data_IF_618989754713
#
_entry.id   IF_618989754713
#
_cell.length_a   1.000
_cell.length_b   1.000
_cell.length_c   1.000
_cell.angle_alpha   90.00
_cell.angle_beta   90.00
_cell.angle_gamma   90.00
#
_symmetry.space_group_name_H-M   'P 1'
#
loop_
_entity.id
_entity.type
_entity.pdbx_description
1 polymer ?
#
# COMPACT_ATOMS: atom_id res chain seq x y z
N UNK A 1 -59.96 63.12 13.49
CA UNK A 1 -59.91 62.04 15.01
C UNK A 1 -61.01 62.23 15.21
N UNK A 2 -62.15 60.69 15.24
CA UNK A 2 -61.31 59.65 15.92
C UNK A 2 -62.74 58.61 15.45
N UNK A 3 -62.80 58.43 14.56
CA UNK A 3 -63.83 57.55 14.35
C UNK A 3 -63.73 56.31 15.13
N UNK A 4 -62.93 55.71 14.45
CA UNK A 4 -62.60 54.11 15.51
C UNK A 4 -62.03 54.21 16.55
N UNK A 5 -61.85 55.40 17.56
CA UNK A 5 -61.94 55.59 18.41
C UNK A 5 -63.46 55.66 19.61
N UNK A 6 -64.01 56.31 18.83
CA UNK A 6 -65.46 56.17 19.36
C UNK A 6 -66.38 54.86 19.20
N UNK A 7 -66.09 54.33 17.84
CA UNK A 7 -66.52 52.95 18.07
C UNK A 7 -66.00 51.87 18.87
N UNK A 8 -64.80 52.09 19.20
CA UNK A 8 -64.19 51.12 20.30
C UNK A 8 -64.29 51.07 21.42
N UNK A 9 -64.80 53.29 22.09
CA UNK A 9 -65.26 53.37 23.21
C UNK A 9 -66.44 53.07 23.75
N UNK A 10 -67.71 53.30 22.68
CA UNK A 10 -69.10 53.04 22.39
C UNK A 10 -69.00 51.59 22.62
N UNK A 11 -68.71 50.59 22.30
CA UNK A 11 -68.82 49.41 22.16
C UNK A 11 -67.51 48.49 23.33
N UNK A 12 -67.43 49.21 23.93
CA UNK A 12 -66.14 48.48 24.67
C UNK A 12 -66.07 47.53 25.38
N UNK A 13 -67.02 47.71 25.99
CA UNK A 13 -68.40 46.61 26.91
C UNK A 13 -68.56 45.16 26.27
N UNK A 14 -68.51 45.30 25.09
CA UNK A 14 -69.09 44.58 24.03
C UNK A 14 -67.48 42.80 23.57
N UNK A 15 -66.27 44.04 23.86
CA UNK A 15 -65.26 42.63 23.48
C UNK A 15 -64.53 42.25 25.09
N UNK A 16 -64.85 42.53 25.94
CA UNK A 16 -64.41 42.50 27.37
C UNK A 16 -65.64 41.29 27.89
N UNK A 17 -66.70 40.89 27.18
CA UNK A 17 -67.70 40.22 27.87
C UNK A 17 -67.11 38.72 27.26
N UNK A 18 -66.32 38.23 26.55
CA UNK A 18 -65.60 37.12 26.81
C UNK A 18 -64.32 37.02 27.37
N UNK A 19 -64.35 36.55 28.67
CA UNK A 19 -62.94 35.82 29.01
C UNK A 19 -62.24 34.54 28.50
N UNK A 20 -62.32 34.40 28.18
CA UNK A 20 -61.13 33.12 27.70
C UNK A 20 -60.23 32.55 28.82
N UNK A 21 -60.18 31.53 29.14
CA UNK A 21 -59.34 31.21 29.90
C UNK A 21 -58.25 30.41 29.36
N UNK A 22 -56.80 30.52 29.52
CA UNK A 22 -55.97 30.06 28.63
C UNK A 22 -55.93 28.53 28.21
N UNK A 23 -56.78 27.76 28.47
CA UNK A 23 -57.07 26.17 27.84
C UNK A 23 -58.11 26.38 26.89
N UNK A 24 -59.22 27.38 26.94
CA UNK A 24 -59.91 28.10 25.69
C UNK A 24 -59.57 28.58 24.62
N UNK A 25 -58.55 29.36 25.09
CA UNK A 25 -58.17 29.80 24.12
C UNK A 25 -56.73 28.74 23.10
N UNK A 26 -56.11 27.93 23.81
CA UNK A 26 -55.21 26.95 23.18
C UNK A 26 -56.49 26.04 22.22
N UNK A 27 -57.49 25.74 22.77
CA UNK A 27 -58.34 25.04 22.20
C UNK A 27 -58.79 25.61 20.39
N UNK A 28 -59.05 26.80 20.74
CA UNK A 28 -59.08 28.15 19.98
C UNK A 28 -58.17 27.58 18.90
N UNK A 29 -57.09 28.02 18.68
CA UNK A 29 -56.02 28.28 18.37
C UNK A 29 -55.88 26.59 17.61
N UNK A 30 -55.80 25.51 18.31
CA UNK A 30 -55.72 24.36 17.71
C UNK A 30 -56.79 23.87 16.97
N UNK A 31 -58.04 24.15 16.94
CA UNK A 31 -58.72 24.46 15.60
C UNK A 31 -58.55 24.84 14.60
N UNK A 32 -58.48 26.07 14.82
CA UNK A 32 -58.11 27.20 13.75
C UNK A 32 -56.87 26.50 12.69
N UNK A 33 -55.93 26.05 13.22
CA UNK A 33 -55.02 25.51 12.79
C UNK A 33 -54.51 23.96 12.22
N UNK A 34 -56.23 23.17 12.52
CA UNK A 34 -56.43 22.19 11.93
C UNK A 34 -57.11 22.46 10.84
N UNK A 35 -57.71 23.77 10.73
CA UNK A 35 -58.51 23.93 9.20
C UNK A 35 -57.30 24.64 8.40
N UNK A 36 -56.39 24.76 8.70
CA UNK A 36 -55.38 25.75 7.66
C UNK A 36 -55.19 24.75 6.76
N UNK A 37 -55.12 24.30 5.35
CA UNK A 37 -55.22 23.76 4.19
C UNK A 37 -53.22 23.53 4.55
N UNK A 38 -53.01 22.51 4.74
CA UNK A 38 -51.74 21.73 4.88
C UNK A 38 -50.91 21.85 3.16
N UNK A 39 -50.26 23.11 3.00
CA UNK A 39 -49.30 22.85 1.75
C UNK A 39 -48.53 21.91 1.47
N UNK A 40 -48.91 20.86 0.87
CA UNK A 40 -48.11 19.89 0.49
C UNK A 40 -46.66 20.15 -0.31
N UNK A 41 -45.25 19.71 0.90
CA UNK A 41 -44.06 20.83 0.03
C UNK A 41 -44.21 19.44 -1.13
N UNK A 42 -43.76 20.11 -1.97
CA UNK A 42 -43.63 19.53 -3.74
C UNK A 42 -42.44 18.72 -3.76
N UNK A 43 -41.91 17.43 -2.85
CA UNK A 43 -40.32 16.90 -3.02
C UNK A 43 -40.50 16.41 -4.32
N UNK A 44 -39.87 16.46 -5.01
CA UNK A 44 -39.40 15.02 -6.04
C UNK A 44 -38.76 13.75 -6.10
N UNK A 45 -39.00 13.51 -5.84
CA UNK A 45 -38.74 11.80 -5.54
C UNK A 45 -38.11 11.38 -7.01
N UNK A 46 -36.32 11.48 -6.72
CA UNK A 46 -35.25 11.32 -8.35
C UNK A 46 -35.66 9.79 -7.95
N UNK A 47 -35.55 8.98 -6.61
CA UNK A 47 -34.98 7.85 -6.51
C UNK A 47 -36.36 7.04 -7.33
N UNK A 48 -37.46 7.57 -8.24
CA UNK A 48 -38.56 6.71 -8.30
C UNK A 48 -38.71 7.06 -9.56
N UNK A 49 -37.97 7.96 -10.66
CA UNK A 49 -37.47 7.77 -11.95
C UNK A 49 -37.00 6.47 -12.33
N UNK A 50 -37.01 6.03 -13.45
CA UNK A 50 -36.47 4.87 -13.97
C UNK A 50 -35.41 5.27 -14.76
N UNK A 51 -35.18 6.48 -14.97
CA UNK A 51 -33.45 7.40 -15.65
C UNK A 51 -32.50 7.32 -14.29
N UNK A 52 -32.98 7.78 -13.38
CA UNK A 52 -31.85 7.56 -12.30
C UNK A 52 -31.01 6.25 -11.91
N UNK A 53 -31.95 5.12 -12.12
CA UNK A 53 -31.45 3.69 -12.03
C UNK A 53 -30.58 3.33 -13.15
N UNK A 54 -30.62 4.11 -14.73
CA UNK A 54 -29.71 4.02 -15.80
C UNK A 54 -28.63 4.92 -15.34
N UNK A 55 -28.77 5.94 -14.95
CA UNK A 55 -27.40 6.66 -14.40
C UNK A 55 -26.60 6.36 -13.69
N UNK A 56 -27.48 5.80 -12.54
CA UNK A 56 -26.66 5.08 -11.26
C UNK A 56 -25.38 3.87 -12.20
N UNK A 57 -26.27 3.08 -13.27
CA UNK A 57 -25.94 1.63 -13.57
C UNK A 57 -24.49 2.02 -13.99
N UNK A 58 -24.29 3.67 -15.14
CA UNK A 58 -23.64 3.94 -16.08
C UNK A 58 -22.35 4.75 -15.18
N UNK A 59 -22.62 5.46 -14.25
CA UNK A 59 -21.75 5.89 -13.58
C UNK A 59 -20.96 4.61 -12.27
N UNK A 60 -21.52 3.42 -11.88
CA UNK A 60 -20.80 2.46 -11.04
C UNK A 60 -19.84 1.66 -12.21
N UNK A 61 -20.40 1.63 -14.03
CA UNK A 61 -19.84 0.75 -14.85
C UNK A 61 -18.10 2.02 -14.59
N UNK A 62 -17.90 3.10 -15.10
CA UNK A 62 -17.29 3.92 -15.44
C UNK A 62 -16.52 3.99 -13.92
N UNK A 63 -17.13 4.00 -12.97
CA UNK A 63 -16.25 3.67 -11.76
C UNK A 63 -15.19 2.59 -11.55
N UNK A 64 -15.95 1.50 -11.43
CA UNK A 64 -15.39 0.14 -12.15
C UNK A 64 -14.23 -0.17 -13.09
N UNK A 65 -14.19 0.83 -14.33
CA UNK A 65 -13.40 0.75 -15.40
C UNK A 65 -12.42 1.44 -14.73
N UNK A 66 -12.74 2.79 -14.28
CA UNK A 66 -11.19 3.80 -13.59
C UNK A 66 -10.53 3.08 -12.63
N UNK A 67 -11.12 2.39 -11.96
CA UNK A 67 -10.37 1.72 -10.90
C UNK A 67 -9.51 0.89 -11.49
N UNK A 68 -10.06 -0.26 -12.49
CA UNK A 68 -8.81 -1.09 -13.21
C UNK A 68 -7.78 -0.88 -13.50
N UNK A 69 -7.98 0.49 -14.05
CA UNK A 69 -7.37 0.76 -14.94
C UNK A 69 -6.24 2.01 -13.97
N UNK A 70 -6.82 2.42 -12.97
CA UNK A 70 -5.60 2.79 -12.14
C UNK A 70 -4.81 1.58 -11.31
N UNK A 71 -5.43 0.40 -10.96
CA UNK A 71 -4.67 -0.81 -10.42
C UNK A 71 -3.58 -1.44 -11.30
N UNK A 72 -4.05 -1.07 -12.34
CA UNK A 72 -2.66 -1.23 -13.69
C UNK A 72 -0.89 -1.21 -13.66
N UNK A 73 -0.70 -0.21 -12.71
CA UNK A 73 0.84 -0.06 -12.11
C UNK A 73 1.74 -0.75 -11.47
N UNK A 74 0.93 -1.40 -10.81
CA UNK A 74 1.92 -2.57 -10.05
C UNK A 74 3.14 -3.66 -11.07
N UNK A 75 2.44 -3.74 -12.36
CA UNK A 75 2.65 -5.00 -12.85
C UNK A 75 4.09 -4.82 -13.90
N UNK A 76 4.26 -3.22 -13.78
CA UNK A 76 5.44 -2.68 -14.62
C UNK A 76 6.55 -2.47 -13.41
N UNK A 77 6.38 -2.23 -12.30
CA UNK A 77 7.49 -2.28 -11.19
C UNK A 77 8.01 -3.75 -11.20
N UNK A 78 7.11 -4.30 -10.77
CA UNK A 78 7.77 -5.84 -10.50
C UNK A 78 8.26 -6.68 -11.67
N UNK A 79 8.02 -6.45 -12.97
CA UNK A 79 8.15 -6.30 -13.90
C UNK A 79 9.83 -6.25 -14.15
N UNK A 80 10.40 -4.99 -14.02
CA UNK A 80 11.43 -4.42 -13.91
C UNK A 80 12.23 -4.51 -12.74
N UNK A 81 11.83 -4.99 -11.30
CA UNK A 81 12.77 -5.70 -10.09
C UNK A 81 12.63 -7.19 -10.65
N UNK A 82 11.88 -7.95 -11.52
CA UNK A 82 12.01 -9.17 -11.52
C UNK A 82 13.23 -9.45 -12.51
N UNK A 83 13.44 -8.58 -13.62
CA UNK A 83 14.53 -8.82 -14.93
C UNK A 83 15.69 -8.18 -13.84
N UNK A 84 15.86 -7.34 -13.10
CA UNK A 84 17.19 -6.32 -12.55
C UNK A 84 17.56 -7.70 -12.23
N UNK A 85 16.86 -8.73 -10.59
CA UNK A 85 17.07 -9.88 -10.05
C UNK A 85 17.33 -11.05 -10.54
N UNK A 86 17.15 -10.93 -12.37
CA UNK A 86 17.55 -11.93 -13.17
C UNK A 86 18.66 -11.84 -14.04
N UNK A 87 19.36 -10.36 -13.83
CA UNK A 87 20.66 -9.76 -14.70
C UNK A 87 21.82 -10.39 -13.23
N UNK A 88 20.99 -9.64 -11.79
CA UNK A 88 22.03 -10.09 -10.64
C UNK A 88 22.67 -11.85 -10.53
N UNK A 89 21.37 -12.48 -10.75
CA UNK A 89 21.23 -13.93 -10.52
C UNK A 89 22.30 -14.46 -11.70
N UNK A 90 22.39 -14.09 -12.65
CA UNK A 90 22.68 -14.84 -14.04
C UNK A 90 24.24 -13.94 -13.74
N UNK A 91 24.62 -13.03 -13.10
CA UNK A 91 25.97 -12.71 -12.66
C UNK A 91 26.86 -13.16 -12.05
N UNK A 92 26.18 -12.84 -10.99
CA UNK A 92 26.82 -13.44 -9.33
C UNK A 92 26.59 -15.03 -9.58
N UNK A 93 25.50 -15.69 -10.31
CA UNK A 93 25.45 -17.32 -9.60
C UNK A 93 26.94 -18.42 -10.50
N UNK A 94 27.96 -17.49 -11.59
CA UNK A 94 28.23 -17.71 -12.07
C UNK A 94 29.47 -18.25 -11.39
N UNK A 95 29.69 -16.32 -10.60
CA UNK A 95 30.84 -16.21 -9.97
C UNK A 95 31.22 -17.54 -9.05
N UNK A 96 30.05 -17.54 -7.75
CA UNK A 96 29.66 -18.39 -7.08
C UNK A 96 29.99 -19.40 -7.60
N UNK A 97 29.52 -20.28 -8.42
CA UNK A 97 29.74 -21.59 -9.27
C UNK A 97 31.23 -21.68 -8.97
N UNK A 98 31.89 -21.31 -10.12
CA UNK A 98 33.60 -21.25 -10.26
C UNK A 98 34.04 -21.18 -8.87
N UNK A 99 33.79 -20.65 -8.14
CA UNK A 99 34.18 -20.43 -6.90
C UNK A 99 34.11 -21.91 -5.53
N UNK A 100 33.22 -22.58 -5.63
CA UNK A 100 32.34 -23.14 -4.97
C UNK A 100 33.44 -24.71 -5.52
N UNK A 101 33.65 -24.89 -7.16
CA UNK A 101 34.02 -25.70 -8.21
C UNK A 101 35.59 -25.47 -7.34
N UNK A 102 36.22 -24.72 -7.44
CA UNK A 102 38.05 -24.47 -7.35
C UNK A 102 38.01 -24.59 -5.55
N UNK A 103 37.40 -24.41 -4.79
CA UNK A 103 37.14 -25.25 -3.27
C UNK A 103 37.38 -26.92 -3.58
N UNK A 104 36.05 -27.36 -4.07
CA UNK A 104 35.59 -28.48 -3.87
C UNK A 104 37.10 -29.25 -4.56
N UNK A 105 37.81 -28.79 -5.60
CA UNK A 105 38.55 -29.49 -6.47
C UNK A 105 40.24 -28.88 -5.56
N UNK A 106 40.51 -28.24 -4.58
CA UNK A 106 41.45 -27.89 -4.00
C UNK A 106 41.99 -29.43 -3.28
N UNK A 107 43.17 -29.50 -3.54
CA UNK A 107 44.25 -30.28 -3.46
C UNK A 107 44.93 -29.98 -1.94
N UNK A 108 44.96 -27.95 -1.20
CA UNK A 108 45.11 -27.48 -0.26
C UNK A 108 44.39 -27.74 1.02
N UNK A 109 42.91 -27.78 0.97
CA UNK A 109 42.19 -27.65 1.89
C UNK A 109 41.68 -29.27 2.24
N UNK A 110 41.93 -29.53 3.48
CA UNK A 110 41.12 -30.76 3.98
C UNK A 110 39.84 -30.73 3.52
N UNK A 111 39.26 -32.35 3.21
CA UNK A 111 37.79 -32.91 3.08
C UNK A 111 37.00 -32.00 3.76
N UNK A 112 37.46 -32.24 5.71
CA UNK A 112 36.33 -31.76 7.12
C UNK A 112 36.32 -30.26 6.76
N UNK A 113 37.46 -29.25 5.94
CA UNK A 113 37.63 -27.80 5.82
C UNK A 113 36.94 -27.46 4.94
N UNK A 114 36.87 -27.69 3.50
CA UNK A 114 35.69 -28.04 2.69
C UNK A 114 34.03 -28.05 3.17
N UNK A 115 33.51 -29.13 3.44
CA UNK A 115 32.48 -29.50 3.85
C UNK A 115 32.07 -28.20 4.79
N UNK A 116 32.83 -27.99 5.85
CA UNK A 116 32.48 -26.82 6.99
C UNK A 116 32.33 -25.48 6.50
N UNK A 117 33.45 -25.20 5.56
CA UNK A 117 33.45 -24.22 4.78
C UNK A 117 32.29 -23.59 3.94
N UNK A 118 32.01 -25.54 3.38
CA UNK A 118 30.44 -24.44 2.41
C UNK A 118 28.95 -24.70 3.13
N UNK A 119 29.11 -25.29 4.29
CA UNK A 119 28.02 -24.97 5.20
C UNK A 119 27.93 -23.60 5.70
N UNK A 120 28.90 -22.82 6.17
CA UNK A 120 28.65 -21.42 6.14
C UNK A 120 28.11 -20.46 5.05
N UNK A 121 28.44 -21.26 3.81
CA UNK A 121 28.21 -20.32 2.36
C UNK A 121 26.49 -21.22 2.16
N UNK A 122 25.90 -22.44 3.01
CA UNK A 122 24.73 -22.46 2.81
C UNK A 122 23.93 -21.59 3.69
N UNK A 123 24.43 -21.08 5.03
CA UNK A 123 23.86 -20.58 5.97
C UNK A 123 23.52 -18.73 5.05
N UNK A 124 24.15 -18.28 3.75
CA UNK A 124 24.42 -17.69 3.35
C UNK A 124 23.04 -17.59 2.09
N UNK A 125 23.01 -18.88 1.64
CA UNK A 125 22.05 -19.22 0.21
C UNK A 125 20.77 -19.06 1.19
N UNK A 126 20.28 -19.58 2.14
CA UNK A 126 19.21 -19.36 3.39
C UNK A 126 18.76 -17.72 3.40
N UNK A 127 19.81 -17.12 3.62
CA UNK A 127 18.92 -15.47 4.03
C UNK A 127 19.20 -15.14 2.51
N UNK A 128 19.57 -15.24 1.09
CA UNK A 128 19.65 -14.69 0.04
C UNK A 128 17.52 -15.50 0.00
N UNK A 129 17.64 -16.83 0.00
CA UNK A 129 16.39 -17.39 -0.05
C UNK A 129 15.25 -16.15 0.54
N UNK A 130 14.92 -15.88 1.81
CA UNK A 130 14.78 -14.82 2.61
C UNK A 130 14.27 -13.54 2.27
N UNK A 131 15.43 -12.83 1.82
CA UNK A 131 15.36 -12.20 0.63
C UNK A 131 14.59 -11.34 -0.78
N UNK A 132 14.53 -13.36 -1.13
CA UNK A 132 13.88 -13.33 -2.72
C UNK A 132 12.56 -13.18 -2.59
N UNK A 133 12.00 -14.15 -0.94
CA UNK A 133 10.70 -13.60 -0.85
C UNK A 133 9.86 -12.53 -0.39
N UNK A 134 10.98 -11.67 0.39
CA UNK A 134 10.23 -9.98 1.04
C UNK A 134 10.84 -9.58 -0.33
N UNK A 135 11.04 -9.58 -1.54
CA UNK A 135 10.83 -8.80 -2.62
C UNK A 135 9.71 -8.87 -3.48
N UNK A 136 9.45 -10.34 -3.42
CA UNK A 136 7.97 -10.83 -3.67
C UNK A 136 6.50 -10.18 -3.46
N UNK A 137 6.81 -9.24 -2.00
CA UNK A 137 5.88 -8.47 -1.15
C UNK A 137 6.10 -6.97 -1.54
N UNK A 138 7.04 -6.69 -2.60
CA UNK A 138 7.08 -5.20 -3.24
C UNK A 138 6.84 -4.28 -2.24
N UNK A 139 7.76 -4.78 -1.02
CA UNK A 139 8.23 -3.46 -0.31
C UNK A 139 9.52 -3.09 -0.29
N UNK A 140 10.10 -1.91 -0.39
CA UNK A 140 11.68 -1.46 -0.25
C UNK A 140 12.18 -2.18 -1.26
N UNK A 141 12.03 -2.22 -2.78
CA UNK A 141 12.70 -3.55 -3.66
C UNK A 141 13.93 -3.37 -3.82
N UNK A 142 13.96 -1.89 -3.36
CA UNK A 142 15.85 -1.36 -4.13
C UNK A 142 16.45 -1.64 -3.44
N UNK A 143 16.21 -1.70 -1.72
CA UNK A 143 17.25 -2.14 -0.56
C UNK A 143 16.93 -3.51 -0.35
N UNK A 144 15.66 -4.43 -0.86
CA UNK A 144 16.07 -5.72 -0.99
C UNK A 144 17.14 -5.98 -1.81
N UNK A 145 16.77 -5.59 -3.38
CA UNK A 145 17.94 -5.91 -4.01
C UNK A 145 19.54 -5.25 -3.97
N UNK A 146 19.91 -4.39 -2.96
CA UNK A 146 20.87 -4.34 -2.53
C UNK A 146 21.23 -5.02 -1.33
N UNK A 147 20.67 -5.86 -0.70
CA UNK A 147 21.21 -6.58 0.24
C UNK A 147 21.07 -8.13 -0.35
N UNK A 148 20.96 -8.61 -1.74
CA UNK A 148 21.46 -9.69 -2.35
C UNK A 148 22.26 -9.36 -3.27
N UNK A 149 22.43 -8.75 -3.66
CA UNK A 149 24.08 -8.13 -3.91
C UNK A 149 24.86 -8.14 -3.13
N UNK A 150 24.94 -7.32 -1.98
CA UNK A 150 25.35 -7.57 -0.32
C UNK A 150 25.82 -8.98 0.01
N UNK A 151 24.75 -9.78 -0.20
CA UNK A 151 24.92 -11.28 0.50
C UNK A 151 26.01 -12.15 -0.77
N UNK A 152 25.60 -11.61 -1.79
CA UNK A 152 26.86 -12.60 -2.65
C UNK A 152 27.96 -11.82 -3.05
N UNK A 153 28.09 -10.91 -2.51
CA UNK A 153 29.71 -9.87 -2.38
C UNK A 153 30.02 -10.40 -1.30
N UNK A 154 29.43 -11.05 -0.24
CA UNK A 154 29.47 -11.13 1.18
C UNK A 154 30.47 -12.98 0.95
N UNK A 155 29.48 -13.64 0.62
CA UNK A 155 29.63 -15.39 -0.07
C UNK A 155 31.32 -15.67 -0.69
N UNK A 156 31.25 -14.49 -1.78
CA UNK A 156 32.31 -14.50 -3.10
C UNK A 156 33.44 -14.01 -2.16
N UNK A 157 33.51 -12.94 -1.23
CA UNK A 157 34.44 -12.62 -0.46
C UNK A 157 35.27 -13.84 -0.03
N UNK A 158 34.32 -14.30 1.28
CA UNK A 158 34.54 -15.25 2.28
C UNK A 158 35.22 -16.38 1.23
N UNK A 159 34.91 -17.26 0.11
CA UNK A 159 35.31 -17.93 -0.54
C UNK A 159 36.77 -17.42 -1.59
N UNK A 160 36.98 -16.54 -1.81
CA UNK A 160 38.45 -16.06 -2.24
C UNK A 160 38.99 -16.09 -0.60
N UNK A 161 39.00 -15.65 0.38
CA UNK A 161 39.87 -15.15 1.72
C UNK A 161 40.14 -16.70 1.89
N UNK A 162 39.50 -17.53 1.74
CA UNK A 162 39.47 -19.20 2.39
C UNK A 162 40.60 -19.62 1.12
N UNK A 163 40.13 -19.55 -0.13
CA UNK A 163 41.34 -19.95 -1.79
C UNK A 163 42.78 -19.37 -1.03
N UNK A 164 43.17 -17.90 -1.11
CA UNK A 164 44.09 -17.06 -0.95
C UNK A 164 44.44 -17.64 0.19
N UNK A 165 43.93 -18.05 1.62
CA UNK A 165 44.84 -18.38 2.73
C UNK A 165 44.93 -19.95 2.51
N UNK A 166 44.50 -20.59 1.75
CA UNK A 166 44.86 -22.19 1.35
C UNK A 166 46.07 -22.31 0.28
N UNK A 167 45.88 -21.99 -0.34
CA UNK A 167 47.16 -21.82 -1.36
C UNK A 167 48.67 -20.90 -0.54
N UNK A 168 50.02 -22.04 -1.27
CA UNK A 168 50.86 -21.19 -0.68
C UNK A 168 51.64 -20.16 -1.67
N UNK A 169 51.45 -19.29 -0.93
CA UNK A 169 52.53 -18.22 -1.33
C UNK A 169 53.19 -18.20 -2.74
N UNK A 170 53.47 -17.90 -3.62
CA UNK A 170 54.54 -18.56 -4.34
C UNK A 170 55.73 -17.04 -4.41
N UNK A 171 56.48 -17.94 -3.47
CA UNK A 171 57.61 -17.05 -3.16
C UNK A 171 58.46 -16.98 -4.90
N UNK A 172 58.14 -16.09 -5.55
CA UNK A 172 58.70 -16.09 -7.08
C UNK A 172 59.77 -14.47 -6.53
N UNK A 173 61.00 -14.70 -5.97
CA UNK A 173 61.72 -14.05 -5.71
C UNK A 173 63.26 -14.82 -4.94
N UNK A 174 63.58 -15.24 -5.58
CA UNK A 174 65.14 -15.99 -5.46
C UNK A 174 65.65 -16.72 -6.37
N UNK A 175 66.55 -16.84 -7.29
CA UNK A 175 67.01 -17.78 -8.00
C UNK A 175 67.73 -16.78 -9.16
N UNK A 176 67.54 -15.80 -9.85
CA UNK A 176 69.05 -15.13 -10.08
C UNK A 176 69.82 -14.26 -9.96
N UNK A 177 70.17 -14.79 -8.56
CA UNK A 177 71.84 -14.22 -8.15
C UNK A 177 72.54 -15.30 -8.26
N UNK A 178 73.64 -15.35 -9.33
CA UNK A 178 74.72 -16.08 -9.13
C UNK A 178 74.88 -17.62 -9.55
N UNK A 179 75.00 -17.25 -11.05
CA UNK A 179 76.75 -18.07 -11.44
C UNK A 179 76.39 -17.65 -12.89
N UNK A 180 77.48 -17.25 -13.98
CA UNK A 180 78.75 -17.36 -13.84
C UNK A 180 78.84 -15.58 -14.83
#
# INVERSE_FOLDING_TARGET
MDNLKKYTTENQGKFDEYNLDEADRLRLWGDIVSELPEKPVKVIPLWKRAGFRFAASVLLLIGCAFFFLISGNTDAEQQIVNQELHEIDSHYQLLVNNQIQLIKNSNYLSKEDQDDFLSLIDDLDEEYEILKNELKLGINNEKIIEAIISNYRKKIQLMEDLLKRSYPIKTDFEDEAITL
#
